data_IF_006847982400
#
_entry.id   IF_006847982400
#
_cell.length_a   1.000
_cell.length_b   1.000
_cell.length_c   1.000
_cell.angle_alpha   90.00
_cell.angle_beta   90.00
_cell.angle_gamma   90.00
#
_symmetry.space_group_name_H-M   'P 1'
#
loop_
_entity.id
_entity.type
_entity.pdbx_description
1 polymer ?
#
# COMPACT_ATOMS: atom_id res chain seq x y z
N UNK A 1 -12.11 -68.34 -4.16
CA UNK A 1 -12.30 -67.11 -3.16
C UNK A 1 -12.73 -65.97 -4.23
N UNK A 2 -13.79 -65.13 -4.47
CA UNK A 2 -13.80 -64.11 -5.21
C UNK A 2 -13.56 -62.52 -4.44
N UNK A 3 -13.13 -61.84 -4.86
CA UNK A 3 -13.00 -60.91 -4.54
C UNK A 3 -14.06 -59.59 -4.86
N UNK A 4 -14.66 -58.77 -3.69
CA UNK A 4 -15.76 -57.83 -4.48
C UNK A 4 -15.35 -56.73 -4.86
N UNK A 5 -15.73 -56.02 -6.14
CA UNK A 5 -14.97 -55.10 -6.50
C UNK A 5 -16.17 -53.18 -6.26
N UNK A 6 -16.90 -54.03 -5.27
CA UNK A 6 -17.87 -52.78 -5.07
C UNK A 6 -17.48 -51.42 -3.86
N UNK A 7 -16.31 -51.42 -3.37
CA UNK A 7 -15.80 -50.97 -2.87
C UNK A 7 -15.15 -49.10 -2.72
N UNK A 8 -15.08 -49.04 -4.64
CA UNK A 8 -14.39 -47.54 -5.25
C UNK A 8 -15.21 -46.62 -6.09
N UNK A 9 -16.82 -46.96 -5.18
CA UNK A 9 -17.55 -45.75 -5.95
C UNK A 9 -18.51 -44.30 -4.81
N UNK A 10 -17.61 -44.21 -4.11
CA UNK A 10 -18.04 -43.73 -3.02
C UNK A 10 -17.42 -42.44 -2.47
N UNK A 11 -16.21 -42.26 -3.19
CA UNK A 11 -15.23 -41.23 -2.73
C UNK A 11 -15.02 -39.94 -3.73
N UNK A 12 -16.02 -39.92 -4.82
CA UNK A 12 -15.89 -38.86 -5.70
C UNK A 12 -16.76 -37.88 -5.40
N UNK A 13 -17.80 -37.45 -4.87
CA UNK A 13 -19.02 -36.86 -4.71
C UNK A 13 -18.46 -35.68 -3.66
N UNK A 14 -18.07 -35.67 -2.64
CA UNK A 14 -17.25 -34.91 -2.01
C UNK A 14 -16.42 -33.24 -2.28
N UNK A 15 -16.15 -33.72 -3.11
CA UNK A 15 -14.40 -32.39 -3.64
C UNK A 15 -15.46 -31.56 -4.54
N UNK A 16 -16.55 -31.57 -5.12
CA UNK A 16 -17.34 -30.29 -5.70
C UNK A 16 -17.79 -29.50 -4.72
N UNK A 17 -18.81 -29.76 -3.74
CA UNK A 17 -18.92 -29.11 -3.13
C UNK A 17 -18.82 -27.80 -2.15
N UNK A 18 -16.98 -27.55 -2.42
CA UNK A 18 -16.45 -26.51 -1.44
C UNK A 18 -15.86 -25.05 -2.60
N UNK A 19 -16.10 -25.42 -3.90
CA UNK A 19 -15.73 -24.61 -5.10
C UNK A 19 -16.59 -23.51 -5.53
N UNK A 20 -18.01 -23.90 -4.78
CA UNK A 20 -18.69 -22.55 -5.35
C UNK A 20 -18.70 -21.27 -4.55
N UNK A 21 -18.40 -20.95 -3.07
CA UNK A 21 -18.85 -19.79 -2.66
C UNK A 21 -17.77 -18.84 -2.77
N UNK A 22 -16.51 -18.58 -3.97
CA UNK A 22 -15.90 -17.56 -4.41
C UNK A 22 -16.36 -17.18 -5.54
N UNK A 23 -17.27 -17.44 -5.57
CA UNK A 23 -17.90 -16.50 -6.92
C UNK A 23 -19.00 -15.53 -7.13
N UNK A 24 -19.29 -15.14 -5.77
CA UNK A 24 -20.08 -14.60 -5.06
C UNK A 24 -20.29 -13.35 -4.51
N UNK A 25 -18.78 -12.96 -4.29
CA UNK A 25 -18.35 -11.67 -3.50
C UNK A 25 -18.73 -10.71 -5.03
N UNK A 26 -19.14 -9.56 -4.34
CA UNK A 26 -19.38 -8.72 -5.41
C UNK A 26 -17.75 -8.57 -5.79
N UNK A 27 -17.75 -7.86 -7.22
CA UNK A 27 -16.67 -7.12 -7.70
C UNK A 27 -16.24 -6.01 -7.06
N UNK A 28 -15.14 -5.80 -6.43
CA UNK A 28 -14.77 -4.16 -5.94
C UNK A 28 -15.53 -3.08 -6.49
N UNK A 29 -16.18 -2.49 -5.77
CA UNK A 29 -16.41 -1.25 -6.51
C UNK A 29 -15.40 -0.13 -6.57
N UNK A 30 -15.45 -0.29 -8.41
CA UNK A 30 -13.73 0.47 -8.95
C UNK A 30 -14.43 2.47 -8.83
N UNK A 31 -15.30 2.85 -8.89
CA UNK A 31 -15.94 4.05 -8.87
C UNK A 31 -15.06 4.91 -7.31
N UNK A 32 -15.54 3.98 -6.64
CA UNK A 32 -15.22 4.17 -4.99
C UNK A 32 -13.98 4.27 -4.37
N UNK A 33 -13.39 3.04 -4.98
CA UNK A 33 -11.65 3.20 -5.10
C UNK A 33 -10.99 4.40 -5.51
N UNK A 34 -11.52 4.62 -6.82
CA UNK A 34 -10.89 6.15 -8.05
C UNK A 34 -10.80 7.80 -7.00
N UNK A 35 -12.11 7.40 -6.75
CA UNK A 35 -12.31 8.54 -5.77
C UNK A 35 -11.34 9.10 -4.26
N UNK A 36 -11.05 7.81 -3.52
CA UNK A 36 -10.42 7.61 -2.47
C UNK A 36 -9.06 8.37 -2.75
N UNK A 37 -8.45 7.31 -3.61
CA UNK A 37 -7.21 7.64 -4.47
C UNK A 37 -7.07 9.38 -5.15
N UNK A 38 -8.18 9.62 -5.95
CA UNK A 38 -8.02 11.15 -6.48
C UNK A 38 -8.02 12.48 -5.21
N UNK A 39 -8.77 11.67 -4.15
CA UNK A 39 -8.42 12.59 -2.88
C UNK A 39 -7.00 12.70 -2.53
N UNK A 40 -6.93 11.47 -2.23
CA UNK A 40 -5.28 11.04 -1.78
C UNK A 40 -4.26 11.95 -2.81
N UNK A 41 -4.53 12.15 -4.06
CA UNK A 41 -3.90 12.78 -4.68
C UNK A 41 -3.78 14.13 -4.48
N UNK A 42 -5.01 14.20 -4.30
CA UNK A 42 -4.73 16.07 -4.01
C UNK A 42 -4.78 16.55 -2.52
N UNK A 43 -4.35 15.49 -1.41
CA UNK A 43 -3.93 15.69 -0.63
C UNK A 43 -2.16 16.20 -0.68
N UNK A 44 -1.72 14.76 -1.63
CA UNK A 44 -0.69 14.66 -1.94
C UNK A 44 -0.23 16.47 -2.60
N UNK A 45 -0.65 16.63 -3.41
CA UNK A 45 -0.16 18.33 -3.93
C UNK A 45 -0.26 19.46 -2.53
N UNK A 46 -0.85 19.06 -1.58
CA UNK A 46 -1.24 20.16 -0.31
C UNK A 46 -0.43 19.96 0.65
N UNK A 47 0.62 18.99 1.12
CA UNK A 47 0.89 18.51 2.44
C UNK A 47 1.33 19.76 3.17
N UNK A 48 2.12 20.76 2.43
CA UNK A 48 1.94 21.93 3.26
C UNK A 48 1.31 22.75 3.94
N UNK A 49 -0.08 22.14 3.98
CA UNK A 49 -0.78 23.55 4.14
C UNK A 49 -1.28 23.07 5.12
N UNK A 50 -1.63 24.13 6.15
CA UNK A 50 -2.37 24.38 7.18
C UNK A 50 -3.26 23.17 8.20
N UNK A 51 -4.06 23.15 7.00
CA UNK A 51 -4.90 21.73 7.60
C UNK A 51 -5.17 20.51 6.70
N UNK A 52 -4.12 20.26 6.66
CA UNK A 52 -3.28 19.47 5.76
C UNK A 52 -3.96 17.65 7.16
N UNK A 53 -4.04 17.66 8.23
CA UNK A 53 -4.39 17.20 8.83
C UNK A 53 -5.65 16.94 8.73
N UNK A 54 -6.77 17.97 9.12
CA UNK A 54 -7.91 17.67 8.64
C UNK A 54 -8.63 17.51 7.21
N UNK A 55 -8.23 17.43 6.34
CA UNK A 55 -7.90 17.12 5.03
C UNK A 55 -7.98 15.55 5.06
N UNK A 56 -6.72 14.88 5.55
CA UNK A 56 -6.78 13.49 5.75
C UNK A 56 -7.90 13.13 6.65
N UNK A 57 -8.33 13.46 8.04
CA UNK A 57 -9.71 12.90 8.82
C UNK A 57 -10.46 12.90 7.84
N UNK A 58 -10.91 13.74 6.96
CA UNK A 58 -11.95 13.96 6.19
C UNK A 58 -11.88 12.58 5.03
N UNK A 59 -10.84 12.66 4.55
CA UNK A 59 -10.45 11.56 3.51
C UNK A 59 -11.06 10.08 3.82
N UNK A 60 -10.30 10.06 5.40
CA UNK A 60 -10.53 8.58 5.99
C UNK A 60 -12.23 8.07 6.12
N UNK A 61 -12.82 9.43 6.60
CA UNK A 61 -14.13 9.95 7.60
C UNK A 61 -15.73 9.36 6.06
N UNK A 62 -14.77 9.61 4.52
CA UNK A 62 -15.24 9.95 3.18
C UNK A 62 -15.42 8.29 3.07
N UNK A 63 -14.25 7.77 3.07
CA UNK A 63 -13.93 6.74 2.47
C UNK A 63 -13.56 5.46 3.29
N UNK A 64 -13.60 4.13 2.52
CA UNK A 64 -13.16 2.59 3.12
C UNK A 64 -11.64 2.64 3.18
N UNK A 65 -11.21 2.10 4.26
CA UNK A 65 -9.59 1.44 4.08
C UNK A 65 -8.93 0.68 3.23
N UNK A 66 -10.13 -0.19 2.85
CA UNK A 66 -9.64 -1.11 1.37
C UNK A 66 -9.31 0.12 0.24
N UNK A 67 -10.71 0.60 0.02
CA UNK A 67 -10.11 1.56 -1.02
C UNK A 67 -8.93 2.74 -1.05
N UNK A 68 -8.08 2.88 0.18
CA UNK A 68 -7.14 3.88 0.68
C UNK A 68 -6.30 2.88 0.47
N UNK A 69 -6.15 1.82 0.86
CA UNK A 69 -4.83 0.71 1.07
C UNK A 69 -4.53 0.32 -0.77
N UNK A 70 -5.61 0.74 -1.61
CA UNK A 70 -5.74 0.33 -3.32
C UNK A 70 -4.23 0.99 -3.88
N UNK A 71 -4.13 1.94 -3.73
CA UNK A 71 -3.01 3.05 -4.14
C UNK A 71 -1.42 2.40 -4.18
N UNK A 72 -1.58 1.22 -3.49
CA UNK A 72 -0.36 1.00 -3.08
C UNK A 72 -0.15 0.06 -4.31
N UNK A 73 -1.01 -0.96 -4.89
CA UNK A 73 -1.52 -2.26 -5.56
C UNK A 73 -0.76 -1.94 -6.85
N UNK A 74 -0.53 -2.87 -7.68
CA UNK A 74 -0.58 -2.71 -8.89
C UNK A 74 -1.22 -1.61 -9.85
N UNK A 75 -0.85 -1.04 -10.85
CA UNK A 75 -1.58 -0.01 -11.98
C UNK A 75 -2.65 -0.88 -12.64
N UNK A 76 -2.13 -2.65 -12.68
CA UNK A 76 -3.61 -3.14 -13.59
C UNK A 76 -4.69 -3.83 -12.62
N UNK A 77 -4.34 -3.66 -11.05
CA UNK A 77 -5.17 -3.65 -10.01
C UNK A 77 -5.70 -2.83 -9.56
N UNK A 78 -6.16 -1.56 -9.99
CA UNK A 78 -6.77 -0.06 -9.65
C UNK A 78 -5.38 0.33 -8.60
N UNK A 79 -4.11 -0.15 -8.81
CA UNK A 79 -2.72 0.93 -7.58
C UNK A 79 -2.50 2.16 -8.88
N UNK A 80 -2.45 3.42 -8.02
CA UNK A 80 -1.68 4.40 -8.62
C UNK A 80 -1.22 4.24 -9.79
N UNK A 81 0.30 3.42 -9.65
CA UNK A 81 1.37 2.99 -10.31
C UNK A 81 2.60 4.49 -9.71
N UNK A 82 3.18 4.03 -10.64
CA UNK A 82 4.74 4.81 -10.42
C UNK A 82 4.69 5.38 -11.56
N UNK A 83 4.17 5.96 -12.88
CA UNK A 83 4.00 6.66 -13.73
C UNK A 83 5.00 5.89 -14.44
N UNK A 84 6.20 7.09 -15.37
CA UNK A 84 6.99 6.82 -16.56
C UNK A 84 8.51 5.81 -15.74
N UNK A 85 8.38 5.44 -14.56
CA UNK A 85 9.37 4.90 -13.88
C UNK A 85 9.33 3.46 -14.03
N UNK A 86 8.26 2.78 -14.59
CA UNK A 86 8.26 1.60 -14.80
C UNK A 86 9.23 1.37 -16.19
N UNK A 87 9.60 2.27 -17.19
CA UNK A 87 10.42 2.65 -18.03
C UNK A 87 11.91 2.46 -17.40
N UNK A 88 12.30 2.23 -16.42
CA UNK A 88 13.61 1.80 -15.62
C UNK A 88 13.50 0.63 -15.06
N UNK A 89 12.80 -0.61 -15.02
CA UNK A 89 12.28 -1.84 -14.35
C UNK A 89 11.90 -2.18 -13.63
N UNK A 90 10.77 -0.84 -13.12
CA UNK A 90 10.21 -1.45 -11.70
C UNK A 90 8.81 -1.73 -12.27
N UNK A 91 8.50 -2.28 -11.34
CA UNK A 91 6.92 -3.38 -11.09
C UNK A 91 6.20 -1.88 -10.97
N UNK A 92 4.59 -1.65 -11.96
CA UNK A 92 3.76 -0.84 -11.73
C UNK A 92 3.31 -0.28 -10.58
N UNK A 93 3.66 -0.67 -9.30
CA UNK A 93 3.65 -0.62 -7.67
C UNK A 93 4.29 0.16 -6.90
N UNK A 94 3.42 1.06 -5.69
CA UNK A 94 4.24 2.13 -5.01
C UNK A 94 4.95 0.48 -3.94
N UNK A 95 4.62 -0.35 -3.67
CA UNK A 95 5.26 -1.09 -2.78
C UNK A 95 5.54 -1.96 -3.52
N UNK A 96 6.03 -2.12 -4.88
CA UNK A 96 7.02 -3.05 -5.51
C UNK A 96 8.14 -2.11 -5.74
N UNK A 97 8.11 -0.63 -6.04
CA UNK A 97 8.94 0.05 -6.22
C UNK A 97 10.06 0.91 -4.60
N UNK A 98 9.12 0.53 -3.93
CA UNK A 98 9.98 0.73 -2.17
C UNK A 98 10.62 -0.68 -2.15
N UNK A 99 10.10 -1.82 -2.16
CA UNK A 99 10.92 -3.07 -2.07
C UNK A 99 12.04 -3.13 -3.31
N UNK A 100 12.20 -2.85 -4.63
CA UNK A 100 12.75 -2.69 -5.18
C UNK A 100 14.24 -1.84 -4.70
N UNK A 101 14.14 -0.63 -4.79
CA UNK A 101 14.72 0.26 -3.85
C UNK A 101 15.84 -0.18 -2.92
N UNK A 102 14.97 -1.07 -1.67
CA UNK A 102 15.57 -1.16 -0.65
C UNK A 102 16.25 -2.81 -0.19
N UNK A 103 16.36 -3.61 -1.95
CA UNK A 103 16.51 -4.77 -1.89
C UNK A 103 17.51 -4.64 -3.23
N UNK A 104 16.71 -5.22 -4.49
CA UNK A 104 17.01 -5.76 -5.58
C UNK A 104 17.68 -4.71 -6.83
N UNK A 105 16.69 -3.64 -6.37
CA UNK A 105 17.39 -2.66 -7.92
C UNK A 105 18.03 -1.26 -6.94
N UNK A 106 19.22 -1.24 -6.93
CA UNK A 106 20.06 -0.10 -6.96
C UNK A 106 19.81 1.56 -7.43
N UNK A 107 19.10 2.61 -6.74
CA UNK A 107 18.50 3.31 -7.74
C UNK A 107 19.60 3.79 -8.39
N UNK A 108 20.08 4.26 -9.67
CA UNK A 108 21.03 5.48 -9.89
C UNK A 108 20.60 7.00 -10.24
N UNK A 109 22.08 8.11 -10.01
CA UNK A 109 21.60 9.13 -10.06
C UNK A 109 21.47 9.59 -10.89
N UNK A 110 21.33 8.75 -12.63
CA UNK A 110 21.11 8.98 -13.61
C UNK A 110 19.48 8.62 -13.80
N UNK A 111 19.09 7.65 -13.18
CA UNK A 111 17.37 7.28 -12.93
C UNK A 111 16.87 7.99 -12.28
N UNK A 112 17.10 8.67 -11.19
CA UNK A 112 16.62 9.46 -10.22
C UNK A 112 16.50 11.02 -11.05
N UNK A 113 17.71 11.94 -11.79
CA UNK A 113 17.56 12.09 -12.38
C UNK A 113 16.36 12.08 -13.57
N UNK A 114 15.99 11.00 -14.26
CA UNK A 114 15.58 10.59 -15.60
C UNK A 114 13.87 10.86 -15.07
N UNK A 115 13.42 10.19 -13.97
CA UNK A 115 12.44 10.28 -13.34
C UNK A 115 12.08 10.68 -12.19
N UNK A 116 12.65 11.57 -11.71
CA UNK A 116 12.36 12.32 -10.63
C UNK A 116 10.81 12.49 -10.41
N UNK A 117 10.52 13.42 -11.09
CA UNK A 117 9.00 13.59 -10.87
C UNK A 117 8.25 12.61 -10.69
N UNK A 118 7.94 11.51 -11.01
CA UNK A 118 7.51 9.90 -10.98
C UNK A 118 8.04 9.58 -9.91
N UNK A 119 9.15 9.42 -8.91
CA UNK A 119 9.54 8.99 -7.72
C UNK A 119 8.89 10.34 -6.58
N UNK A 120 9.05 11.52 -7.59
CA UNK A 120 8.72 12.80 -6.21
C UNK A 120 6.80 12.42 -5.66
N UNK A 121 6.13 11.91 -7.03
CA UNK A 121 5.16 12.20 -6.69
C UNK A 121 4.69 10.86 -6.31
N UNK A 122 5.35 9.47 -6.31
CA UNK A 122 4.84 8.64 -5.33
C UNK A 122 5.80 8.99 -3.95
N UNK A 123 6.64 9.41 -3.59
CA UNK A 123 7.05 9.87 -1.97
C UNK A 123 5.92 10.62 -1.58
N UNK A 124 5.56 11.74 -2.16
CA UNK A 124 4.46 12.47 -1.81
C UNK A 124 2.80 11.94 -1.40
N UNK A 125 2.93 10.87 -2.47
CA UNK A 125 1.80 9.97 -2.24
C UNK A 125 1.59 9.26 -0.81
N UNK A 126 3.13 8.88 -1.00
CA UNK A 126 3.24 7.95 0.55
C UNK A 126 3.22 8.36 1.72
N UNK A 127 3.81 9.81 1.69
CA UNK A 127 3.56 11.03 2.67
C UNK A 127 2.17 11.36 3.11
N UNK A 128 1.23 11.78 2.48
CA UNK A 128 -0.50 11.80 2.36
C UNK A 128 -0.89 10.31 2.85
N UNK A 129 -0.81 9.33 2.39
CA UNK A 129 -1.10 8.22 3.12
C UNK A 129 -0.55 7.95 4.62
N UNK A 130 0.51 9.13 5.11
CA UNK A 130 1.11 8.44 6.63
C UNK A 130 0.06 10.01 7.20
N UNK A 131 -0.41 10.86 6.53
CA UNK A 131 -1.50 11.56 7.20
C UNK A 131 -2.47 11.16 7.58
N UNK A 132 -2.93 10.33 6.73
CA UNK A 132 -4.32 9.44 6.72
C UNK A 132 -3.78 8.33 8.27
N UNK A 133 -2.93 7.75 8.28
CA UNK A 133 -2.51 6.93 9.42
C UNK A 133 -3.60 7.03 10.35
N UNK A 134 -3.07 8.18 11.14
CA UNK A 134 -3.63 8.22 12.43
C UNK A 134 -4.82 7.64 12.97
N UNK A 135 -6.09 8.11 11.69
CA UNK A 135 -7.54 8.29 11.40
C UNK A 135 -8.21 6.58 11.01
N UNK A 136 -7.31 6.45 10.63
CA UNK A 136 -7.92 5.24 10.35
C UNK A 136 -7.65 3.62 11.55
N UNK A 137 -7.17 3.82 12.54
CA UNK A 137 -7.18 2.99 13.88
C UNK A 137 -8.49 2.18 14.07
N UNK A 138 -9.54 3.19 14.07
CA UNK A 138 -10.76 2.55 14.77
C UNK A 138 -11.42 1.36 13.91
N UNK A 139 -10.80 1.47 12.69
CA UNK A 139 -10.82 0.39 11.55
C UNK A 139 -10.17 -1.26 11.62
N UNK A 140 -9.27 -0.72 12.48
CA UNK A 140 -8.17 -2.13 12.40
C UNK A 140 -7.99 -2.81 14.32
N UNK A 141 -8.34 -1.59 15.25
CA UNK A 141 -7.97 -1.92 16.69
C UNK A 141 -8.73 -1.61 17.18
N UNK A 142 -10.32 -1.82 17.01
CA UNK A 142 -11.46 -1.58 17.77
C UNK A 142 -11.57 -1.95 19.38
N UNK A 143 -11.81 -1.39 20.55
CA UNK A 143 -11.78 -1.83 21.61
C UNK A 143 -10.20 -2.15 22.04
N UNK A 144 -9.26 -1.85 21.69
CA UNK A 144 -7.91 -2.30 22.80
C UNK A 144 -6.69 -1.03 22.44
N UNK A 145 -6.90 -0.59 23.93
CA UNK A 145 -5.98 0.51 24.13
C UNK A 145 -4.83 0.35 23.75
N UNK A 146 -3.79 -0.73 24.11
CA UNK A 146 -2.46 -0.65 23.77
C UNK A 146 -2.65 -0.74 22.54
N UNK A 147 -3.03 -1.44 21.63
CA UNK A 147 -2.95 -1.62 20.17
C UNK A 147 -3.09 -0.40 19.26
N UNK A 148 -4.10 0.66 20.04
CA UNK A 148 -4.00 2.59 19.74
C UNK A 148 -3.08 2.51 19.80
N UNK A 149 -2.62 2.12 20.81
CA UNK A 149 -0.81 3.36 21.25
C UNK A 149 0.02 2.91 20.29
N UNK A 150 -0.03 1.63 20.18
CA UNK A 150 1.15 1.02 19.13
C UNK A 150 0.37 1.34 17.67
N UNK A 151 -0.47 1.38 17.37
CA UNK A 151 -0.59 1.98 15.83
C UNK A 151 -0.05 3.31 15.74
N UNK A 152 -0.62 4.24 16.59
CA UNK A 152 -0.53 5.50 16.82
C UNK A 152 1.17 5.86 16.53
N UNK A 153 1.91 4.58 17.40
CA UNK A 153 3.35 5.05 17.40
C UNK A 153 3.87 4.68 15.94
N UNK A 154 3.35 3.21 15.39
CA UNK A 154 3.54 3.08 14.01
C UNK A 154 3.28 3.81 13.16
N UNK A 155 2.04 4.69 13.40
CA UNK A 155 1.50 5.96 12.32
C UNK A 155 2.17 7.27 12.06
N UNK A 156 3.13 7.53 13.51
CA UNK A 156 3.73 8.49 13.64
C UNK A 156 5.54 7.98 13.08
N UNK A 157 5.92 6.92 12.86
CA UNK A 157 6.90 6.40 12.40
C UNK A 157 6.62 6.68 11.06
N UNK A 158 5.92 5.55 10.51
CA UNK A 158 5.71 5.93 9.01
C UNK A 158 6.18 7.40 8.11
N UNK A 159 4.98 8.65 9.16
CA UNK A 159 5.16 9.49 9.04
C UNK A 159 6.61 9.95 8.88
N UNK A 160 7.48 10.28 9.83
CA UNK A 160 8.91 10.53 10.00
C UNK A 160 9.55 9.70 8.58
N UNK A 161 9.33 8.44 8.45
CA UNK A 161 9.97 7.75 7.36
C UNK A 161 9.80 8.20 5.95
N UNK A 162 8.66 8.14 5.58
CA UNK A 162 7.81 8.63 4.26
C UNK A 162 8.44 10.34 4.55
N UNK A 163 8.83 11.21 4.89
CA UNK A 163 9.42 12.61 4.74
C UNK A 163 10.94 12.58 4.86
N UNK A 164 11.69 11.35 5.38
CA UNK A 164 12.69 11.20 5.18
C UNK A 164 12.90 10.84 3.46
N UNK A 165 12.40 9.91 3.19
CA UNK A 165 12.13 9.31 1.90
C UNK A 165 11.81 10.21 0.94
N UNK A 166 10.99 11.23 1.12
CA UNK A 166 10.60 12.20 0.51
C UNK A 166 12.04 12.92 0.00
N UNK A 167 12.21 13.58 1.46
CA UNK A 167 13.76 14.43 1.33
C UNK A 167 14.68 13.52 0.38
N UNK A 168 15.16 12.44 0.63
CA UNK A 168 15.96 12.18 -0.44
C UNK A 168 16.00 11.75 -1.75
N UNK A 169 14.85 11.61 -2.18
CA UNK A 169 14.02 11.87 -3.65
C UNK A 169 14.55 13.17 -4.38
N UNK A 170 14.15 14.47 -2.83
CA UNK A 170 14.16 15.93 -3.70
C UNK A 170 15.65 16.20 -3.93
N UNK A 171 16.42 15.48 -2.80
CA UNK A 171 18.21 15.08 -2.63
C UNK A 171 19.19 14.82 -4.17
N UNK A 172 18.37 13.94 -4.77
CA UNK A 172 19.09 13.17 -5.89
C UNK A 172 19.91 11.91 -5.14
N UNK A 173 19.92 11.56 -4.14
CA UNK A 173 21.17 11.07 -3.40
C UNK A 173 20.80 9.40 -3.48
N UNK A 174 21.40 8.43 -4.20
CA UNK A 174 20.78 6.94 -4.30
C UNK A 174 20.85 6.19 -3.20
N UNK A 175 22.25 6.61 -2.32
CA UNK A 175 22.45 6.15 -1.14
C UNK A 175 21.52 6.29 0.17
N UNK A 176 20.67 7.66 -0.10
CA UNK A 176 19.86 7.99 0.98
C UNK A 176 18.93 7.37 0.87
N UNK A 177 18.12 7.53 -0.83
CA UNK A 177 16.87 6.65 -0.94
C UNK A 177 16.52 5.41 -0.69
N UNK A 178 18.15 4.52 -1.19
CA UNK A 178 17.98 3.19 -0.78
C UNK A 178 18.09 2.81 0.62
N UNK A 179 18.84 3.60 2.05
CA UNK A 179 18.38 3.69 2.96
C UNK A 179 16.84 4.02 3.95
N UNK A 180 16.59 5.30 2.99
CA UNK A 180 15.05 5.20 3.60
C UNK A 180 14.06 4.38 2.81
N UNK A 181 13.89 3.75 2.04
CA UNK A 181 13.47 3.13 1.25
C UNK A 181 13.46 1.53 2.32
N UNK A 182 14.39 1.09 2.71
CA UNK A 182 14.54 0.11 3.04
C UNK A 182 14.35 0.34 5.07
N UNK A 183 14.22 1.48 5.28
CA UNK A 183 13.37 2.06 6.77
C UNK A 183 12.04 2.17 6.43
N UNK A 184 11.61 2.40 5.38
CA UNK A 184 10.32 2.50 4.88
C UNK A 184 9.63 1.30 4.80
N UNK A 185 10.61 0.26 4.25
CA UNK A 185 9.63 -1.21 3.77
C UNK A 185 9.71 -1.96 5.30
N UNK A 186 10.62 -1.77 6.10
CA UNK A 186 10.52 -2.25 7.91
C UNK A 186 9.37 -1.91 8.27
N UNK A 187 9.10 -0.54 8.19
CA UNK A 187 7.89 -0.11 8.83
C UNK A 187 6.24 -0.19 7.95
N UNK A 188 6.76 -0.99 6.99
CA UNK A 188 5.55 -1.09 6.10
C UNK A 188 5.32 -3.04 6.77
N UNK A 189 6.22 -3.78 7.17
CA UNK A 189 6.85 -5.26 7.14
C UNK A 189 5.76 -5.16 8.85
N UNK A 190 6.05 -4.25 9.64
CA UNK A 190 5.72 -4.09 11.38
C UNK A 190 3.81 -3.59 11.04
N UNK A 191 3.66 -2.53 10.06
CA UNK A 191 2.24 -2.23 10.32
C UNK A 191 1.40 -3.33 9.46
N UNK A 192 1.77 -3.85 9.07
CA UNK A 192 0.79 -5.55 8.16
C UNK A 192 1.48 -6.27 8.92
N UNK A 193 2.41 -6.86 10.00
CA UNK A 193 2.57 -7.54 11.04
C UNK A 193 1.44 -7.69 12.69
N UNK A 194 1.21 -6.23 12.37
CA UNK A 194 0.37 -5.75 13.76
C UNK A 194 -1.14 -5.78 13.51
N UNK A 195 -1.61 -5.51 12.13
CA UNK A 195 -3.11 -6.03 11.74
C UNK A 195 -4.00 -7.39 12.03
#
# INVERSE_FOLDING_TARGET
MRRSPWRWLIAVSVLLAAGSVALWADPPDFVTEKKAQAAIVNLSDRLDASNTSEMAKKIVAEHQSPDISSIFAPRHRGGLGIGMATKAGHRDSIDALIRDFAHKKTTTEAELEEYYSDYLRVAKVMQAMAELAPYRASQFVRDNQDRMIEWQKTALDFKQKTAAFRKAIEEKDPKKVRMTALDLHHTCCDCHNQT
#
